data_IF_397388132639
#
_entry.id   IF_397388132639
#
_cell.length_a   1.000
_cell.length_b   1.000
_cell.length_c   1.000
_cell.angle_alpha   90.00
_cell.angle_beta   90.00
_cell.angle_gamma   90.00
#
_symmetry.space_group_name_H-M   'P 1'
#
loop_
_entity.id
_entity.type
_entity.pdbx_description
1 polymer ?
#
# COMPACT_ATOMS: atom_id res chain seq x y z
N UNK A 1 -1.91 5.28 9.06
CA UNK A 1 -2.58 6.51 8.65
C UNK A 1 -3.72 5.68 8.18
N UNK A 2 -4.80 5.92 7.86
CA UNK A 2 -6.18 5.89 7.43
C UNK A 2 -5.58 5.27 6.07
N UNK A 3 -6.66 3.79 5.95
CA UNK A 3 -6.85 3.39 4.46
C UNK A 3 -7.15 3.77 3.50
N UNK A 4 -7.93 5.70 3.78
CA UNK A 4 -7.82 6.28 2.39
C UNK A 4 -6.58 7.69 2.26
N UNK A 5 -5.69 7.15 3.06
CA UNK A 5 -4.31 7.73 3.03
C UNK A 5 -3.69 6.58 2.14
N UNK A 6 -3.99 5.66 2.81
CA UNK A 6 -3.35 5.00 1.96
C UNK A 6 -3.56 4.11 0.41
N UNK A 7 -4.99 4.39 0.03
CA UNK A 7 -5.14 4.26 -1.40
C UNK A 7 -4.91 5.33 -2.01
N UNK A 8 -4.65 6.80 -1.42
CA UNK A 8 -4.47 7.88 -1.99
C UNK A 8 -2.98 7.86 -2.52
N UNK A 9 -1.79 7.47 -1.42
CA UNK A 9 -0.61 6.90 -1.91
C UNK A 9 -0.34 6.16 -2.77
N UNK A 10 -1.32 4.93 -2.86
CA UNK A 10 -1.24 4.29 -3.99
C UNK A 10 -1.80 4.69 -5.31
N UNK A 11 -2.34 5.63 -5.45
CA UNK A 11 -3.06 6.03 -6.85
C UNK A 11 -1.91 6.73 -7.21
N UNK A 12 -1.87 7.84 -5.94
CA UNK A 12 0.18 8.39 -6.86
C UNK A 12 0.51 7.78 -7.54
N UNK A 13 1.17 6.60 -7.02
CA UNK A 13 2.36 5.32 -8.00
C UNK A 13 1.22 4.38 -9.21
N UNK A 14 -0.01 5.23 -9.29
CA UNK A 14 -0.97 4.33 -10.60
C UNK A 14 -1.14 3.15 -10.23
N UNK A 15 -1.31 2.85 -8.62
CA UNK A 15 -1.84 1.93 -8.29
C UNK A 15 -3.66 2.02 -7.73
N UNK A 16 -4.45 2.00 -8.88
CA UNK A 16 -5.58 2.23 -8.52
C UNK A 16 -6.17 0.92 -7.70
N UNK A 17 -6.73 1.03 -6.79
CA UNK A 17 -7.48 -0.32 -5.69
C UNK A 17 -8.66 0.14 -5.25
N UNK A 18 -9.78 -0.35 -5.06
CA UNK A 18 -10.55 -0.32 -4.09
C UNK A 18 -10.42 -0.34 -3.06
N UNK A 19 -11.31 0.61 -1.96
CA UNK A 19 -10.87 0.70 -0.38
C UNK A 19 -11.07 -0.81 0.07
N UNK A 20 -11.94 -2.11 -0.42
CA UNK A 20 -11.40 -3.39 0.04
C UNK A 20 -10.51 -3.58 -0.02
N UNK A 21 -10.01 -3.85 -1.48
CA UNK A 21 -8.53 -4.12 -1.97
C UNK A 21 -7.55 -3.85 -1.17
N UNK A 22 -7.34 -2.41 -1.03
CA UNK A 22 -6.53 -1.94 0.16
C UNK A 22 -5.91 -2.15 1.40
N UNK A 23 -7.48 -2.74 1.85
CA UNK A 23 -7.75 -3.40 3.08
C UNK A 23 -7.48 -4.66 3.13
N UNK A 24 -7.47 -5.58 1.91
CA UNK A 24 -7.13 -6.85 2.02
C UNK A 24 -5.47 -7.37 1.25
N UNK A 25 -4.85 -6.52 0.85
CA UNK A 25 -3.62 -5.66 0.53
C UNK A 25 -3.28 -5.99 1.36
N UNK A 26 -2.81 -4.87 2.26
CA UNK A 26 -2.66 -4.24 3.82
C UNK A 26 -2.23 -6.05 4.84
N UNK A 27 -3.44 -6.64 5.09
CA UNK A 27 -3.68 -7.80 5.98
C UNK A 27 -2.56 -8.50 5.01
N UNK A 28 -2.20 -8.91 3.50
CA UNK A 28 -1.69 -10.01 3.35
C UNK A 28 -0.24 -9.73 3.66
N UNK A 29 -0.11 -8.74 3.53
CA UNK A 29 1.32 -7.87 3.46
C UNK A 29 1.83 -7.56 4.60
N UNK A 30 0.52 -7.53 5.55
CA UNK A 30 1.53 -7.49 6.82
C UNK A 30 1.74 -5.55 7.78
N UNK A 31 0.94 -4.87 6.44
CA UNK A 31 0.67 -3.03 6.62
C UNK A 31 -0.02 -2.83 7.23
N UNK A 32 -0.90 -3.68 7.53
CA UNK A 32 -2.53 -2.86 8.46
C UNK A 32 -2.67 -3.73 9.41
N UNK A 33 -2.72 -3.01 10.79
CA UNK A 33 -2.77 -3.44 11.63
C UNK A 33 -4.51 -2.93 12.36
N UNK A 34 -4.92 -3.97 13.35
CA UNK A 34 -5.96 -3.05 14.52
C UNK A 34 -5.55 -2.91 15.58
N UNK A 35 -5.66 -1.27 16.15
CA UNK A 35 -5.35 -0.90 17.32
C UNK A 35 -6.89 0.13 17.91
N UNK A 36 -7.32 -1.16 19.12
CA UNK A 36 -8.54 -0.22 19.37
C UNK A 36 -9.57 -0.42 18.79
N UNK A 37 -9.93 -1.67 18.25
CA UNK A 37 -11.08 -1.88 16.72
C UNK A 37 -11.15 -0.84 16.03
N UNK A 38 -9.91 0.37 15.79
CA UNK A 38 -9.86 0.82 14.28
C UNK A 38 -8.58 0.67 13.76
N UNK A 39 -8.79 -0.02 12.39
CA UNK A 39 -7.35 0.09 11.75
C UNK A 39 -6.92 1.21 11.20
N UNK A 40 -5.42 0.17 11.21
CA UNK A 40 -4.29 1.89 10.78
C UNK A 40 -3.32 0.89 10.00
N UNK A 41 -3.08 1.62 8.81
CA UNK A 41 -2.06 0.88 7.94
C UNK A 41 -0.55 2.04 8.21
N UNK A 42 0.20 1.18 8.43
CA UNK A 42 1.64 1.56 9.08
C UNK A 42 2.65 2.01 7.88
N UNK A 43 2.70 3.32 7.80
CA UNK A 43 2.76 4.18 6.69
C UNK A 43 4.52 4.12 6.40
N UNK A 44 5.46 3.52 7.00
CA UNK A 44 6.77 3.11 6.31
C UNK A 44 6.78 1.65 6.04
N UNK A 45 5.93 0.66 6.40
CA UNK A 45 6.13 -0.57 5.47
C UNK A 45 5.56 -0.73 4.59
N UNK A 46 3.84 0.30 4.75
CA UNK A 46 3.08 0.46 2.86
C UNK A 46 4.46 1.48 1.99
N UNK A 47 5.34 2.29 2.57
CA UNK A 47 6.23 2.68 1.55
C UNK A 47 7.05 2.21 1.40
N UNK A 48 7.93 1.15 1.86
CA UNK A 48 8.81 0.65 1.66
C UNK A 48 8.27 -0.61 0.61
N UNK A 49 7.04 -1.38 0.38
CA UNK A 49 6.51 -2.28 -0.37
C UNK A 49 6.10 -1.82 -1.81
N UNK A 50 5.28 0.04 -2.00
CA UNK A 50 5.34 0.77 -2.92
C UNK A 50 6.62 0.79 -3.66
N UNK A 51 7.99 1.69 -3.09
CA UNK A 51 9.30 1.94 -3.35
C UNK A 51 9.74 0.32 -3.93
N UNK A 52 10.19 -0.54 -3.32
CA UNK A 52 10.03 -1.80 -3.97
C UNK A 52 9.19 -2.52 -5.41
N UNK A 53 8.10 -1.94 -5.86
CA UNK A 53 7.11 -2.55 -6.48
C UNK A 53 7.31 -1.37 -7.51
N UNK A 54 7.51 -0.12 -7.58
CA UNK A 54 8.02 0.65 -8.69
C UNK A 54 9.27 0.65 -9.30
N UNK A 55 10.65 0.09 -8.45
CA UNK A 55 12.00 -0.23 -9.00
C UNK A 55 11.93 -1.53 -9.25
N UNK A 56 11.13 -2.26 -9.11
CA UNK A 56 10.76 -3.66 -10.32
C UNK A 56 10.63 -3.42 -11.39
N UNK A 57 9.23 -2.64 -12.08
CA UNK A 57 8.38 -2.04 -12.64
C UNK A 57 9.33 -1.43 -13.64
N UNK A 58 10.40 -0.48 -12.85
CA UNK A 58 11.41 0.75 -13.38
C UNK A 58 12.45 -0.46 -14.33
N UNK A 59 12.97 -1.11 -13.63
CA UNK A 59 13.98 -2.21 -14.16
C UNK A 59 14.14 -3.05 -15.20
N UNK A 60 12.32 -3.74 -15.61
CA UNK A 60 11.42 -4.34 -16.14
C UNK A 60 11.35 -3.47 -17.73
N UNK A 61 10.84 -2.07 -17.72
CA UNK A 61 10.60 -1.50 -18.81
C UNK A 61 11.93 -1.04 -18.96
N UNK A 62 13.30 -1.17 -18.51
CA UNK A 62 14.76 -0.66 -19.29
C UNK A 62 15.15 -1.66 -20.30
N UNK A 63 14.67 -3.39 -20.13
CA UNK A 63 15.15 -4.48 -20.66
C UNK A 63 14.32 -4.94 -21.89
#
# INVERSE_FOLDING_TARGET
MTINQARDLLSKHGICLTHEAVRVWCVRHGVGVRRGGRWDVLTDRLAAHVSMTVAELTEEARQ
#
